data_IF_744930460917
#
_entry.id   IF_744930460917
#
_cell.length_a   1.000
_cell.length_b   1.000
_cell.length_c   1.000
_cell.angle_alpha   90.00
_cell.angle_beta   90.00
_cell.angle_gamma   90.00
#
_symmetry.space_group_name_H-M   'P 1'
#
loop_
_entity.id
_entity.type
_entity.pdbx_description
1 polymer ?
#
# COMPACT_ATOMS: atom_id res chain seq x y z
N UNK A 1 -14.52 4.96 -2.50
CA UNK A 1 -13.20 5.14 -1.26
C UNK A 1 -13.44 4.13 -0.71
N UNK A 2 -11.82 3.34 -0.34
CA UNK A 2 -11.81 2.34 0.66
C UNK A 2 -11.65 2.90 2.09
N UNK A 3 -12.12 2.64 3.46
CA UNK A 3 -11.79 3.25 4.65
C UNK A 3 -11.30 2.45 5.12
N UNK A 4 -10.24 2.03 6.26
CA UNK A 4 -9.39 0.72 6.62
C UNK A 4 -9.15 1.36 8.03
N UNK A 5 -9.33 0.94 9.14
CA UNK A 5 -9.48 1.28 10.52
C UNK A 5 -7.52 0.70 11.04
N UNK A 6 -7.12 1.78 11.29
CA UNK A 6 -5.84 1.18 12.67
C UNK A 6 -5.31 1.65 13.61
N UNK A 7 -5.01 1.09 14.65
CA UNK A 7 -4.77 1.51 16.06
C UNK A 7 -2.93 1.52 16.25
N UNK A 8 -2.74 2.62 16.99
CA UNK A 8 -1.00 2.94 16.80
C UNK A 8 -0.99 2.81 18.53
N UNK A 9 0.19 2.67 19.16
CA UNK A 9 1.41 1.11 17.96
C UNK A 9 0.52 -0.26 18.10
N UNK A 10 1.23 -0.95 17.59
CA UNK A 10 1.23 -2.32 16.96
C UNK A 10 0.66 -2.79 15.68
N UNK A 11 -0.26 -2.26 15.38
CA UNK A 11 -0.65 -2.85 13.79
C UNK A 11 -0.56 -1.95 12.59
N UNK A 12 0.87 -1.55 12.40
CA UNK A 12 1.13 -0.87 11.18
C UNK A 12 1.16 -0.87 9.83
N UNK A 13 1.32 -2.47 9.79
CA UNK A 13 1.93 -2.52 8.41
C UNK A 13 0.44 -3.19 7.51
N UNK A 14 0.22 -2.05 5.77
CA UNK A 14 -0.18 -2.16 5.18
C UNK A 14 0.40 -2.98 4.11
N UNK A 15 -0.41 -3.89 3.48
CA UNK A 15 -0.20 -5.06 2.50
C UNK A 15 -0.75 -3.86 1.07
N UNK A 16 -0.68 -3.47 0.32
CA UNK A 16 -1.36 -3.19 -0.88
C UNK A 16 -1.02 -4.50 -2.33
N UNK A 17 -1.27 -5.25 -2.87
CA UNK A 17 -1.23 -6.15 -3.63
C UNK A 17 -2.58 -5.61 -5.19
N UNK A 18 -1.71 -6.02 -5.84
CA UNK A 18 -2.41 -5.65 -7.52
C UNK A 18 -2.57 -6.92 -8.19
N UNK A 19 -3.52 -7.56 -8.52
CA UNK A 19 -3.82 -9.01 -9.09
C UNK A 19 -4.31 -8.44 -10.54
N UNK A 20 -3.74 -9.46 -11.67
CA UNK A 20 -4.34 -9.31 -12.75
C UNK A 20 -5.78 -9.92 -12.58
N UNK A 21 -6.67 -9.57 -13.30
CA UNK A 21 -8.36 -10.49 -13.00
C UNK A 21 -8.13 -11.86 -14.32
N UNK A 22 -8.70 -13.21 -13.58
CA UNK A 22 -8.82 -13.83 -14.75
C UNK A 22 -10.47 -13.99 -14.59
N UNK A 23 -11.11 -14.34 -15.88
CA UNK A 23 -12.35 -15.02 -15.92
C UNK A 23 -12.44 -16.42 -15.65
N UNK A 24 -11.68 -17.34 -15.35
CA UNK A 24 -11.75 -18.60 -15.40
C UNK A 24 -10.19 -18.71 -14.62
N UNK A 25 -9.98 -19.27 -13.29
CA UNK A 25 -8.75 -19.48 -13.17
C UNK A 25 -8.54 -18.84 -11.95
N UNK A 26 -7.53 -18.48 -11.12
CA UNK A 26 -7.28 -17.51 -10.18
C UNK A 26 -6.53 -16.92 -10.62
N UNK A 27 -6.51 -15.23 -10.22
CA UNK A 27 -5.65 -14.10 -10.23
C UNK A 27 -4.88 -13.89 -10.03
N UNK A 28 -3.52 -13.58 -10.92
CA UNK A 28 -2.64 -13.49 -11.02
C UNK A 28 -1.85 -12.16 -10.27
N UNK A 29 -0.92 -12.57 -9.35
CA UNK A 29 0.14 -11.63 -8.74
C UNK A 29 0.49 -11.07 -9.18
N UNK A 30 0.33 -9.27 -9.82
CA UNK A 30 1.12 -8.65 -10.62
C UNK A 30 2.49 -7.99 -9.83
N UNK A 31 2.11 -7.64 -8.08
CA UNK A 31 3.11 -7.44 -7.55
C UNK A 31 2.57 -6.93 -6.18
N UNK A 32 3.13 -6.42 -4.91
CA UNK A 32 2.17 -6.47 -3.48
C UNK A 32 3.59 -5.07 -3.21
N UNK A 33 3.04 -3.69 -2.45
CA UNK A 33 4.20 -3.28 -1.69
C UNK A 33 3.86 -3.50 0.12
N UNK A 34 4.48 -3.39 0.89
CA UNK A 34 4.22 -3.04 2.30
C UNK A 34 4.50 -1.09 2.69
N UNK A 35 3.29 -0.88 3.62
CA UNK A 35 3.78 0.02 3.97
C UNK A 35 3.20 0.68 5.31
N UNK A 36 3.97 1.23 6.25
CA UNK A 36 4.08 1.14 7.55
C UNK A 36 3.56 2.67 7.70
N UNK A 37 2.28 2.51 7.89
CA UNK A 37 1.48 3.71 8.87
C UNK A 37 1.67 4.34 9.43
N UNK A 38 2.54 3.34 10.74
CA UNK A 38 2.76 4.28 11.98
C UNK A 38 4.17 5.26 11.65
N UNK A 39 4.87 4.70 10.51
CA UNK A 39 6.10 5.21 10.44
C UNK A 39 5.73 6.55 9.13
N UNK A 40 4.74 6.44 8.29
CA UNK A 40 3.82 7.48 7.52
C UNK A 40 3.46 8.30 8.32
N UNK A 41 3.19 8.32 9.56
CA UNK A 41 1.96 9.09 10.27
C UNK A 41 2.97 9.97 11.46
N UNK A 42 4.00 9.45 11.88
CA UNK A 42 5.16 10.27 12.70
C UNK A 42 6.36 11.07 11.76
N UNK A 43 6.25 10.72 10.46
CA UNK A 43 7.24 11.22 9.41
C UNK A 43 7.24 12.43 9.45
N UNK A 44 7.99 13.72 9.76
CA UNK A 44 7.89 15.11 9.45
C UNK A 44 7.84 15.37 7.76
N UNK A 45 7.76 14.42 6.79
CA UNK A 45 7.80 14.59 5.49
C UNK A 45 6.29 14.07 5.22
N UNK A 46 5.32 13.40 6.00
CA UNK A 46 3.66 13.19 5.95
C UNK A 46 4.17 11.95 4.76
N UNK A 47 2.59 11.81 4.27
CA UNK A 47 2.16 10.57 3.83
C UNK A 47 2.75 10.72 1.77
N UNK A 48 3.01 11.76 1.95
CA UNK A 48 3.55 12.00 0.51
C UNK A 48 5.35 11.91 0.23
N UNK A 49 5.80 11.52 0.93
CA UNK A 49 7.44 11.58 0.99
C UNK A 49 8.03 10.21 0.18
N UNK A 50 8.43 10.08 -1.05
CA UNK A 50 8.65 8.85 -1.70
C UNK A 50 7.74 8.53 -2.76
N UNK A 51 6.79 9.46 -3.07
CA UNK A 51 5.65 8.87 -4.09
C UNK A 51 6.67 9.55 -5.60
N UNK A 52 7.35 8.66 -6.65
CA UNK A 52 7.13 8.92 -7.65
C UNK A 52 6.57 9.60 -8.37
N UNK A 53 6.95 11.09 -8.88
CA UNK A 53 6.02 12.27 -9.76
C UNK A 53 5.80 11.44 -11.01
N UNK A 54 6.32 10.46 -11.23
CA UNK A 54 6.49 9.99 -12.83
C UNK A 54 6.27 8.79 -12.98
N UNK A 55 5.88 7.95 -13.71
CA UNK A 55 6.11 6.35 -13.80
C UNK A 55 7.17 6.03 -14.86
N UNK A 56 7.92 5.37 -14.02
CA UNK A 56 9.15 5.32 -15.30
C UNK A 56 8.99 3.45 -15.97
N UNK A 57 8.97 3.89 -17.32
CA UNK A 57 8.66 2.16 -18.13
C UNK A 57 9.73 1.95 -18.42
#
# INVERSE_FOLDING_TARGET
SFDIEATFPMESMLTVAVYDWDLVGTDDLIGETKIDLENRYYSKHRATCGIASNYSV
#
